data_IF_949194925572
#
_entry.id   IF_949194925572
#
_cell.length_a   1.000
_cell.length_b   1.000
_cell.length_c   1.000
_cell.angle_alpha   90.00
_cell.angle_beta   90.00
_cell.angle_gamma   90.00
#
_symmetry.space_group_name_H-M   'P 1'
#
loop_
_entity.id
_entity.type
_entity.pdbx_description
1 polymer ?
#
# COMPACT_ATOMS: atom_id res chain seq x y z
N UNK A 1 -0.69 -29.26 17.63
CA UNK A 1 -0.87 -28.19 18.41
C UNK A 1 -0.04 -27.30 18.62
N UNK A 2 -0.25 -25.85 18.08
CA UNK A 2 0.56 -24.65 18.93
C UNK A 2 0.30 -23.99 19.85
N UNK A 3 1.43 -23.56 20.55
CA UNK A 3 1.62 -23.43 21.88
C UNK A 3 2.14 -22.20 21.64
N UNK A 4 1.43 -20.92 22.47
CA UNK A 4 2.16 -20.08 22.10
C UNK A 4 2.68 -19.34 23.79
N UNK A 5 3.67 -18.41 23.41
CA UNK A 5 3.76 -18.01 24.81
C UNK A 5 3.28 -17.09 25.30
N UNK A 6 2.39 -16.20 24.47
CA UNK A 6 1.66 -15.20 24.77
C UNK A 6 0.05 -15.03 24.23
N UNK A 7 -0.75 -14.97 24.85
CA UNK A 7 -2.10 -14.44 23.58
C UNK A 7 -1.84 -13.26 23.02
N UNK A 8 -2.71 -13.88 21.66
CA UNK A 8 -1.87 -13.50 20.65
C UNK A 8 -3.31 -13.00 19.47
N UNK A 9 -4.13 -12.14 19.51
CA UNK A 9 -5.37 -11.88 19.11
C UNK A 9 -5.45 -12.23 17.41
N UNK A 10 -4.26 -11.93 16.71
CA UNK A 10 -4.50 -11.78 15.32
C UNK A 10 -3.95 -13.79 15.00
N UNK A 11 -3.34 -14.48 16.06
CA UNK A 11 -3.08 -15.55 15.71
C UNK A 11 -3.69 -16.77 14.51
N UNK A 12 -5.22 -16.68 14.60
CA UNK A 12 -6.11 -17.13 13.49
C UNK A 12 -6.14 -16.65 12.23
N UNK A 13 -5.74 -15.58 12.20
CA UNK A 13 -4.73 -15.13 10.73
C UNK A 13 -3.56 -15.08 10.21
N UNK A 14 -3.05 -15.90 10.85
CA UNK A 14 -1.55 -16.21 10.68
C UNK A 14 -1.25 -17.44 10.31
N UNK A 15 -2.69 -18.02 10.30
CA UNK A 15 -3.01 -19.54 9.18
C UNK A 15 -3.04 -19.41 8.44
N UNK A 16 -3.38 -18.66 7.79
CA UNK A 16 -4.09 -18.16 6.20
C UNK A 16 -3.35 -18.57 4.96
N UNK A 17 -1.70 -18.80 5.61
CA UNK A 17 -0.54 -18.75 4.58
C UNK A 17 -1.04 -20.87 3.99
N UNK A 18 -0.51 -20.63 3.02
CA UNK A 18 -0.70 -21.73 1.98
C UNK A 18 0.33 -23.09 2.59
N UNK A 19 -0.04 -23.94 2.45
CA UNK A 19 0.25 -25.63 2.90
C UNK A 19 0.70 -26.04 1.73
N UNK A 20 2.54 -26.34 2.17
CA UNK A 20 3.86 -26.60 1.53
C UNK A 20 3.58 -28.29 1.28
N UNK A 21 3.50 -28.94 0.46
CA UNK A 21 3.65 -30.72 0.94
C UNK A 21 4.97 -30.97 1.06
N UNK A 22 5.00 -31.99 2.47
CA UNK A 22 5.87 -32.16 3.10
C UNK A 22 7.18 -33.06 2.47
N UNK A 23 6.47 -33.99 1.73
CA UNK A 23 7.45 -34.85 0.74
C UNK A 23 8.27 -34.38 -0.49
N UNK A 24 7.98 -32.95 -0.92
CA UNK A 24 8.82 -32.40 -1.54
C UNK A 24 9.90 -31.68 -1.30
N UNK A 25 9.71 -30.84 0.01
CA UNK A 25 10.00 -29.82 0.86
C UNK A 25 11.35 -30.37 1.86
N UNK A 26 10.84 -31.38 2.34
CA UNK A 26 11.35 -31.96 4.01
C UNK A 26 13.20 -31.81 4.00
N UNK A 27 13.25 -31.98 2.39
CA UNK A 27 14.64 -32.59 2.28
C UNK A 27 15.61 -31.65 1.94
N UNK A 28 15.21 -30.18 1.78
CA UNK A 28 15.45 -28.57 0.92
C UNK A 28 15.87 -28.25 2.35
N UNK A 29 16.89 -27.68 2.46
CA UNK A 29 17.59 -27.04 3.63
C UNK A 29 16.56 -25.18 3.20
N UNK A 30 16.67 -24.56 4.37
CA UNK A 30 15.68 -23.83 4.22
C UNK A 30 16.59 -21.87 3.51
N UNK A 31 17.80 -21.99 3.02
CA UNK A 31 18.78 -21.20 2.36
C UNK A 31 18.82 -21.78 0.98
N UNK A 32 18.21 -22.79 0.72
CA UNK A 32 18.23 -23.31 -0.57
C UNK A 32 16.31 -23.26 -0.94
N UNK A 33 15.52 -22.89 -0.18
CA UNK A 33 14.16 -22.59 -0.46
C UNK A 33 14.13 -22.00 -2.01
N UNK A 34 14.40 -21.12 -1.49
CA UNK A 34 14.08 -19.66 -2.92
C UNK A 34 14.78 -20.64 -4.18
N UNK A 35 15.78 -21.42 -4.01
CA UNK A 35 16.44 -21.60 -5.52
C UNK A 35 15.58 -22.82 -6.16
N UNK A 36 14.80 -23.52 -5.44
CA UNK A 36 13.92 -24.66 -5.36
C UNK A 36 13.14 -24.25 -6.76
N UNK A 37 13.10 -25.53 -7.72
CA UNK A 37 12.32 -25.25 -8.76
C UNK A 37 10.86 -25.11 -8.82
N UNK A 38 10.22 -25.92 -7.26
CA UNK A 38 9.16 -25.91 -6.94
C UNK A 38 8.69 -24.65 -6.63
N UNK A 39 9.41 -23.79 -6.76
CA UNK A 39 8.50 -21.78 -6.62
C UNK A 39 8.46 -21.65 -8.20
N UNK A 40 8.86 -22.68 -9.49
CA UNK A 40 8.05 -22.21 -10.50
C UNK A 40 7.62 -23.53 -11.00
N UNK A 41 6.96 -24.35 -10.11
CA UNK A 41 6.51 -25.68 -10.58
C UNK A 41 6.35 -26.15 -9.86
N UNK A 42 5.27 -25.08 -8.70
CA UNK A 42 4.87 -25.56 -7.97
C UNK A 42 3.80 -26.48 -7.85
N UNK A 43 3.70 -27.65 -6.90
CA UNK A 43 2.67 -28.81 -6.03
C UNK A 43 2.06 -28.29 -5.18
N UNK A 44 0.72 -28.04 -4.79
CA UNK A 44 -0.39 -27.42 -4.13
C UNK A 44 -1.31 -28.36 -4.43
N UNK A 45 -2.82 -28.15 -3.18
CA UNK A 45 -4.19 -28.45 -3.14
C UNK A 45 -5.14 -27.05 -3.51
N UNK A 46 -4.60 -26.16 -4.64
CA UNK A 46 -5.32 -25.03 -4.92
C UNK A 46 -6.59 -25.73 -6.35
N UNK A 47 -7.31 -24.30 -6.25
CA UNK A 47 -8.01 -24.90 -7.48
C UNK A 47 -7.76 -25.02 -9.21
N UNK A 48 -6.21 -24.56 -9.27
CA UNK A 48 -5.28 -24.75 -10.70
C UNK A 48 -4.10 -25.56 -10.30
N UNK A 49 -4.10 -26.10 -11.13
CA UNK A 49 -2.62 -27.08 -11.08
C UNK A 49 -1.87 -26.36 -12.17
N UNK A 50 -0.38 -26.28 -11.53
CA UNK A 50 0.50 -26.05 -12.55
C UNK A 50 0.41 -26.93 -13.90
N UNK A 51 0.88 -26.18 -15.11
CA UNK A 51 0.59 -26.82 -16.64
C UNK A 51 1.69 -26.77 -17.09
N UNK A 52 2.19 -25.00 -17.60
CA UNK A 52 3.61 -24.96 -18.41
C UNK A 52 3.92 -24.04 -18.23
N UNK A 53 5.16 -23.46 -18.06
CA UNK A 53 6.09 -22.40 -18.21
C UNK A 53 6.64 -22.17 -19.56
N UNK A 54 6.63 -20.86 -20.16
CA UNK A 54 7.15 -20.33 -21.76
C UNK A 54 8.25 -19.33 -21.11
N UNK A 55 9.33 -19.37 -21.49
CA UNK A 55 10.47 -18.72 -21.50
C UNK A 55 11.06 -18.65 -22.93
N UNK A 56 11.22 -16.83 -23.08
CA UNK A 56 12.28 -16.29 -23.81
C UNK A 56 13.68 -17.05 -24.22
N UNK A 57 14.42 -16.55 -25.10
CA UNK A 57 15.90 -17.19 -25.16
C UNK A 57 16.70 -16.43 -24.17
N UNK A 58 16.37 -15.19 -23.50
CA UNK A 58 16.89 -14.53 -22.24
C UNK A 58 16.77 -15.69 -20.80
N UNK A 59 15.17 -16.40 -20.89
CA UNK A 59 14.62 -17.33 -20.05
C UNK A 59 14.74 -16.88 -19.05
N UNK A 60 13.28 -14.85 -19.14
CA UNK A 60 12.34 -14.41 -18.88
C UNK A 60 10.81 -14.83 -18.89
N UNK A 61 10.26 -15.03 -18.12
CA UNK A 61 8.90 -16.02 -17.99
C UNK A 61 8.21 -14.94 -19.06
N UNK A 62 7.43 -15.74 -19.90
CA UNK A 62 6.47 -14.82 -21.26
C UNK A 62 5.37 -15.56 -20.74
N UNK A 63 4.60 -16.59 -20.70
CA UNK A 63 3.42 -17.27 -20.04
C UNK A 63 3.73 -17.91 -19.13
N UNK A 64 3.14 -18.61 -18.08
CA UNK A 64 2.23 -19.12 -17.29
C UNK A 64 0.97 -19.56 -17.17
N UNK A 65 1.05 -21.29 -17.43
CA UNK A 65 -0.36 -22.16 -18.19
C UNK A 65 -0.61 -22.62 -16.70
N UNK A 66 -1.78 -22.54 -16.08
CA UNK A 66 -2.95 -23.47 -15.28
C UNK A 66 -3.71 -24.30 -15.93
N UNK A 67 -4.01 -25.48 -15.30
CA UNK A 67 -4.91 -26.10 -15.75
C UNK A 67 -5.90 -26.17 -14.76
N UNK A 68 -7.42 -26.50 -14.54
CA UNK A 68 -8.43 -26.47 -13.66
C UNK A 68 -8.01 -27.78 -12.84
N UNK A 69 -7.43 -28.18 -11.49
CA UNK A 69 -7.35 -29.19 -10.72
C UNK A 69 -9.39 -29.82 -10.36
N UNK A 70 -9.43 -30.79 -11.21
CA UNK A 70 -11.08 -32.06 -10.99
C UNK A 70 -11.33 -32.17 -9.52
N UNK A 71 -10.00 -32.12 -8.65
CA UNK A 71 -10.20 -32.87 -7.60
C UNK A 71 -10.12 -31.75 -6.24
N UNK A 72 -10.49 -30.71 -6.83
CA UNK A 72 -10.45 -29.45 -5.65
C UNK A 72 -11.48 -29.86 -4.39
N UNK A 73 -10.93 -29.98 -3.55
CA UNK A 73 -11.75 -29.73 -2.44
C UNK A 73 -13.17 -29.09 -2.32
N UNK A 74 -13.58 -28.08 -3.05
CA UNK A 74 -14.67 -27.12 -2.99
C UNK A 74 -15.24 -27.24 -4.14
N UNK A 75 -14.90 -27.45 -4.67
CA UNK A 75 -15.45 -28.10 -6.58
C UNK A 75 -14.60 -27.78 -7.12
N UNK A 76 -15.09 -28.59 -7.96
CA UNK A 76 -14.24 -28.47 -9.51
C UNK A 76 -14.18 -27.15 -10.40
N UNK A 77 -13.47 -26.25 -10.83
CA UNK A 77 -13.33 -24.80 -11.50
C UNK A 77 -14.07 -25.00 -12.85
N UNK A 78 -14.95 -24.17 -12.97
CA UNK A 78 -15.80 -24.12 -14.11
C UNK A 78 -14.74 -23.62 -15.58
N UNK A 79 -13.88 -22.92 -15.86
CA UNK A 79 -12.93 -22.17 -16.50
C UNK A 79 -11.85 -23.38 -16.35
N UNK A 80 -11.61 -23.94 -17.58
CA UNK A 80 -11.03 -25.39 -17.80
C UNK A 80 -9.46 -25.33 -17.56
N UNK A 81 -9.10 -23.94 -18.61
CA UNK A 81 -7.43 -23.70 -18.04
C UNK A 81 -7.22 -22.03 -18.60
N UNK A 82 -5.97 -21.25 -17.25
CA UNK A 82 -5.99 -20.10 -17.50
C UNK A 82 -4.22 -19.87 -17.62
N UNK A 83 -3.98 -18.53 -18.61
CA UNK A 83 -2.99 -18.22 -18.90
C UNK A 83 -2.57 -17.10 -18.77
N UNK A 84 -1.27 -16.70 -17.92
CA UNK A 84 -1.23 -15.77 -17.43
C UNK A 84 -0.40 -15.18 -18.22
N UNK A 85 0.01 -14.28 -19.09
CA UNK A 85 1.12 -13.54 -20.17
C UNK A 85 1.85 -12.02 -19.26
N UNK A 86 3.48 -11.98 -19.38
CA UNK A 86 3.68 -11.13 -18.74
C UNK A 86 4.38 -10.42 -19.91
N UNK A 87 4.36 -9.00 -19.73
CA UNK A 87 4.84 -8.05 -20.58
C UNK A 87 5.09 -7.08 -19.91
N UNK A 88 6.20 -6.54 -20.98
CA UNK A 88 7.47 -5.62 -20.04
C UNK A 88 6.64 -4.18 -19.64
N UNK A 89 6.04 -3.87 -20.36
CA UNK A 89 5.13 -2.69 -19.98
C UNK A 89 3.75 -2.72 -20.44
N UNK A 90 3.08 -1.53 -19.65
CA UNK A 90 1.66 -1.19 -19.27
C UNK A 90 1.17 -1.36 -21.05
N UNK A 91 1.72 -0.39 -21.90
CA UNK A 91 1.25 -0.55 -23.25
C UNK A 91 1.23 -1.46 -24.05
N UNK A 92 2.10 -2.36 -23.71
CA UNK A 92 2.65 -4.07 -24.32
C UNK A 92 1.20 -4.90 -23.75
N UNK A 93 1.00 -4.43 -22.46
CA UNK A 93 -0.14 -5.35 -21.90
C UNK A 93 -1.95 -4.88 -22.79
N UNK A 94 -1.88 -3.37 -22.78
CA UNK A 94 -3.02 -3.07 -23.29
C UNK A 94 -3.43 -3.00 -24.83
N UNK A 95 -2.09 -3.18 -25.67
CA UNK A 95 -1.73 -3.42 -26.97
C UNK A 95 -2.45 -5.15 -26.97
N UNK A 96 -2.32 -5.91 -26.31
CA UNK A 96 -2.46 -7.18 -26.17
C UNK A 96 -4.12 -7.53 -26.30
N UNK A 97 -4.80 -6.73 -25.09
CA UNK A 97 -5.72 -6.52 -24.72
C UNK A 97 -6.90 -5.89 -26.16
N UNK A 98 -6.21 -4.76 -26.85
CA UNK A 98 -6.76 -4.17 -27.71
C UNK A 98 -6.55 -5.41 -29.33
N UNK A 99 -6.07 -6.36 -29.51
CA UNK A 99 -5.65 -7.48 -30.00
C UNK A 99 -6.77 -8.48 -29.78
N UNK A 100 -7.44 -8.37 -28.31
CA UNK A 100 -7.96 -9.76 -27.95
C UNK A 100 -7.14 -11.23 -27.94
N UNK A 101 -6.00 -10.90 -27.35
CA UNK A 101 -5.02 -11.70 -26.74
C UNK A 101 -5.21 -12.00 -25.45
N UNK A 102 -5.85 -11.31 -24.39
CA UNK A 102 -6.01 -11.17 -23.28
C UNK A 102 -7.23 -10.82 -22.85
N UNK A 103 -7.62 -11.34 -22.16
CA UNK A 103 -8.93 -11.05 -21.67
C UNK A 103 -9.53 -10.32 -19.64
N UNK A 104 -8.14 -10.17 -19.81
CA UNK A 104 -7.89 -9.28 -18.19
C UNK A 104 -6.67 -8.44 -18.56
N UNK A 105 -6.28 -7.29 -17.90
CA UNK A 105 -5.66 -6.39 -17.39
C UNK A 105 -5.29 -5.78 -16.30
N UNK A 106 -3.85 -6.21 -15.43
CA UNK A 106 -3.45 -6.21 -14.12
C UNK A 106 -2.84 -5.07 -14.13
N UNK A 107 -3.16 -4.36 -12.86
CA UNK A 107 -2.35 -2.95 -11.87
C UNK A 107 -2.38 -1.67 -13.03
N UNK A 108 -3.40 -1.36 -14.26
CA UNK A 108 -3.53 -0.35 -14.84
C UNK A 108 -3.23 0.95 -14.35
N UNK A 109 -2.59 2.04 -14.54
CA UNK A 109 -2.52 3.01 -14.49
C UNK A 109 -3.72 3.69 -15.30
N UNK A 110 -3.74 4.88 -14.02
CA UNK A 110 -5.42 5.79 -14.51
C UNK A 110 -5.12 6.84 -15.72
N UNK A 111 -3.33 6.99 -15.67
CA UNK A 111 -2.86 7.61 -17.09
C UNK A 111 -2.93 7.20 -18.48
N UNK A 112 -3.34 5.95 -18.05
CA UNK A 112 -3.39 5.47 -19.57
C UNK A 112 -4.86 4.55 -20.02
N UNK A 113 -5.77 4.71 -19.15
CA UNK A 113 -7.16 4.22 -19.54
C UNK A 113 -7.29 4.49 -20.70
N UNK A 114 -7.19 5.62 -21.37
CA UNK A 114 -7.48 6.13 -22.62
C UNK A 114 -6.74 5.40 -24.08
N UNK A 115 -5.57 4.91 -23.57
CA UNK A 115 -5.18 3.79 -24.99
C UNK A 115 -6.03 2.37 -24.59
N UNK A 116 -6.75 1.96 -23.54
CA UNK A 116 -7.66 1.12 -24.12
C UNK A 116 -9.31 1.46 -25.43
N UNK A 117 -8.54 0.88 -26.60
CA UNK A 117 -9.58 0.85 -27.56
C UNK A 117 -11.40 0.29 -27.28
N UNK A 118 -11.77 -0.77 -26.72
CA UNK A 118 -12.28 -1.83 -26.56
C UNK A 118 -13.27 -1.60 -25.18
N UNK A 119 -13.31 -0.64 -24.64
CA UNK A 119 -13.49 -0.19 -23.69
C UNK A 119 -14.92 -0.43 -23.08
N UNK A 120 -16.23 -0.59 -23.92
CA UNK A 120 -17.31 -1.07 -23.41
C UNK A 120 -17.53 -2.66 -23.42
N UNK A 121 -16.63 -3.31 -23.77
CA UNK A 121 -15.88 -4.86 -23.62
C UNK A 121 -14.95 -5.29 -21.99
N UNK A 122 -14.77 -4.50 -21.57
CA UNK A 122 -13.56 -4.37 -19.69
C UNK A 122 -14.58 -4.06 -19.40
N UNK A 123 -14.56 -4.16 -18.25
CA UNK A 123 -15.17 -3.66 -16.67
C UNK A 123 -13.94 -3.96 -15.64
N UNK A 124 -13.85 -2.46 -15.58
CA UNK A 124 -12.57 -2.36 -15.34
C UNK A 124 -12.91 -1.85 -13.25
N UNK A 125 -12.52 -2.56 -12.69
CA UNK A 125 -12.55 -3.13 -10.53
C UNK A 125 -11.57 -2.03 -10.31
N UNK A 126 -12.17 -0.89 -9.16
CA UNK A 126 -10.91 -0.43 -8.72
C UNK A 126 -11.09 -0.94 -7.00
N UNK A 127 -10.44 -2.16 -6.68
CA UNK A 127 -9.60 -2.81 -5.74
C UNK A 127 -8.85 -1.76 -5.16
N UNK A 128 -9.35 -2.54 -3.70
CA UNK A 128 -8.44 -1.61 -2.06
C UNK A 128 -7.77 -2.49 -1.92
N UNK A 129 -6.65 -1.74 -1.59
CA UNK A 129 -5.79 -2.64 -1.15
C UNK A 129 -4.80 -1.70 0.52
N UNK A 130 -4.77 -3.08 1.50
CA UNK A 130 -4.44 -2.52 2.76
C UNK A 130 -3.03 -1.70 2.59
N UNK A 131 -3.09 -0.64 2.14
CA UNK A 131 -1.76 0.40 2.16
C UNK A 131 -2.23 2.22 2.26
N UNK A 132 -1.41 2.45 2.14
CA UNK A 132 -1.57 4.10 2.39
C UNK A 132 -0.37 5.13 1.75
N UNK A 133 0.03 6.10 1.02
CA UNK A 133 0.89 6.83 1.15
C UNK A 133 1.00 8.22 1.90
N UNK A 134 1.71 8.21 2.59
CA UNK A 134 2.35 9.63 3.59
C UNK A 134 3.72 9.93 3.22
N UNK A 135 4.00 11.27 3.63
CA UNK A 135 5.43 12.04 3.93
C UNK A 135 5.49 11.89 5.65
N UNK A 136 6.23 10.99 6.15
CA UNK A 136 7.11 10.44 7.20
C UNK A 136 8.11 12.01 7.70
N UNK A 137 7.86 12.01 9.30
CA UNK A 137 9.02 13.38 9.76
C UNK A 137 9.76 12.49 10.85
N UNK A 138 10.58 12.71 10.33
CA UNK A 138 11.84 12.45 11.42
C UNK A 138 12.62 13.48 12.36
N UNK A 139 11.81 13.42 13.54
CA UNK A 139 11.96 14.86 14.08
C UNK A 139 14.01 14.69 15.24
N UNK A 140 14.24 13.34 14.66
CA UNK A 140 15.62 13.52 14.56
C UNK A 140 16.55 13.95 13.95
N UNK A 141 16.22 14.20 12.61
CA UNK A 141 17.03 14.50 11.75
C UNK A 141 16.73 16.01 11.16
N UNK A 142 15.70 16.60 12.02
CA UNK A 142 15.50 18.28 11.77
C UNK A 142 14.92 18.73 13.14
N UNK A 143 15.46 19.48 13.81
CA UNK A 143 14.87 20.40 14.42
C UNK A 143 13.34 21.25 14.42
N UNK A 144 13.66 21.36 12.99
CA UNK A 144 12.15 22.04 12.28
C UNK A 144 10.96 21.18 12.78
N UNK A 145 11.34 20.06 12.53
CA UNK A 145 10.21 19.19 12.63
C UNK A 145 10.18 18.65 13.58
N UNK A 146 11.01 19.11 14.84
CA UNK A 146 10.42 18.29 16.65
C UNK A 146 9.50 19.32 16.55
N UNK A 147 9.16 20.22 16.16
CA UNK A 147 7.71 21.71 16.59
C UNK A 147 6.43 20.83 16.49
N UNK A 148 5.87 20.71 17.17
CA UNK A 148 4.56 19.92 17.21
C UNK A 148 3.73 20.73 15.74
N UNK A 149 3.40 21.77 15.83
CA UNK A 149 2.52 23.18 15.31
C UNK A 149 3.49 23.05 13.67
N UNK A 150 4.76 23.02 13.66
CA UNK A 150 5.01 22.61 12.11
C UNK A 150 4.44 20.83 11.54
N UNK A 151 4.48 19.96 12.35
CA UNK A 151 4.26 19.40 11.42
C UNK A 151 2.57 19.48 11.82
N UNK A 152 1.89 19.63 12.11
CA UNK A 152 0.41 20.37 12.01
C UNK A 152 -0.12 20.80 10.84
N UNK A 153 0.32 22.01 11.00
CA UNK A 153 0.85 23.12 9.64
C UNK A 153 0.67 22.24 8.53
N UNK A 154 1.65 21.44 8.18
CA UNK A 154 2.43 20.84 6.81
C UNK A 154 0.91 19.73 7.08
N UNK A 155 0.08 19.13 7.76
CA UNK A 155 -1.09 18.62 7.76
C UNK A 155 -2.24 19.58 7.09
N UNK A 156 -2.71 20.31 7.77
CA UNK A 156 -3.23 21.70 6.86
C UNK A 156 -2.86 22.43 5.57
N UNK A 157 -1.71 21.94 5.51
CA UNK A 157 -0.94 22.68 4.08
C UNK A 157 -1.48 21.42 3.13
N UNK A 158 -1.77 20.80 3.19
CA UNK A 158 -2.40 19.68 2.14
C UNK A 158 -3.12 19.68 2.13
N UNK A 159 -3.40 19.68 0.01
CA UNK A 159 -4.50 19.01 -0.41
C UNK A 159 -4.04 18.07 -0.62
N UNK A 160 -5.21 17.01 -0.23
CA UNK A 160 -5.07 15.48 -0.76
C UNK A 160 -6.22 15.33 -1.08
N UNK A 161 -7.17 16.14 -1.77
CA UNK A 161 -8.04 15.77 -3.19
C UNK A 161 -7.11 16.49 -4.02
N UNK A 162 -6.27 17.61 -4.23
CA UNK A 162 -5.74 17.90 -5.84
C UNK A 162 -4.76 16.76 -5.70
N UNK A 163 -4.13 16.35 -4.79
CA UNK A 163 -3.07 15.35 -5.08
C UNK A 163 -3.53 13.52 -5.62
N UNK A 164 -4.54 13.21 -5.21
CA UNK A 164 -5.29 12.17 -5.74
C UNK A 164 -6.38 12.45 -7.33
N UNK A 165 -6.64 13.97 -7.56
CA UNK A 165 -7.19 14.51 -8.95
C UNK A 165 -5.85 14.42 -10.03
N UNK A 166 -5.01 15.07 -9.49
CA UNK A 166 -3.46 15.17 -10.24
C UNK A 166 -2.79 14.27 -10.57
N UNK A 167 -2.47 13.41 -9.69
CA UNK A 167 -1.63 12.29 -9.86
C UNK A 167 -2.19 10.95 -10.20
N UNK A 168 -3.62 10.80 -9.62
CA UNK A 168 -3.96 9.41 -10.01
C UNK A 168 -5.49 9.51 -10.59
N UNK A 169 -5.84 10.79 -11.28
CA UNK A 169 -6.61 10.77 -12.21
C UNK A 169 -8.27 10.59 -11.25
N UNK A 170 -8.38 10.75 -10.01
CA UNK A 170 -9.72 10.10 -9.02
C UNK A 170 -9.49 9.07 -8.93
N UNK A 171 -8.20 8.09 -8.89
CA UNK A 171 -8.26 6.90 -8.80
C UNK A 171 -8.01 6.03 -7.61
N UNK A 172 -8.44 7.26 -6.30
CA UNK A 172 -7.48 6.74 -4.98
C UNK A 172 -8.78 7.28 -4.38
N UNK A 173 -8.50 7.07 -2.63
CA UNK A 173 -8.93 7.70 -1.44
C UNK A 173 -8.11 8.34 -0.73
N UNK A 174 -8.70 9.47 0.04
CA UNK A 174 -7.64 10.18 1.10
C UNK A 174 -7.75 9.99 2.21
N UNK A 175 -6.45 9.52 2.35
CA UNK A 175 -6.27 8.78 3.65
C UNK A 175 -5.90 9.55 5.45
N UNK A 176 -6.55 9.88 6.14
CA UNK A 176 -6.73 10.30 7.50
C UNK A 176 -6.43 9.74 8.74
N UNK A 177 -5.93 8.66 8.79
CA UNK A 177 -5.41 7.76 9.89
C UNK A 177 -4.23 6.58 9.77
N UNK A 178 -3.60 6.43 10.29
CA UNK A 178 -2.68 5.16 9.95
C UNK A 178 -3.15 3.76 9.85
N UNK A 179 -4.46 3.71 10.19
CA UNK A 179 -5.49 2.79 10.03
C UNK A 179 -6.26 2.85 8.55
N UNK A 180 -6.45 2.43 7.23
CA UNK A 180 -7.43 2.94 6.14
C UNK A 180 -8.54 2.17 6.76
N UNK A 181 -9.49 3.28 6.92
CA UNK A 181 -10.79 3.52 7.13
C UNK A 181 -11.24 2.10 6.12
N UNK A 182 -12.72 1.43 5.98
CA UNK A 182 -13.02 1.05 4.88
C UNK A 182 -12.02 -0.11 4.10
N UNK A 183 -11.16 -0.63 5.04
CA UNK A 183 -10.19 -1.92 4.54
C UNK A 183 -10.43 -2.64 5.31
N UNK A 184 -10.46 -2.16 6.67
CA UNK A 184 -10.25 -2.86 8.14
C UNK A 184 -11.54 -1.95 8.59
N UNK A 185 -12.32 -3.08 9.35
CA UNK A 185 -13.35 -2.82 9.99
C UNK A 185 -13.23 -1.91 10.87
N UNK A 186 -12.55 -0.96 11.18
CA UNK A 186 -11.95 0.16 12.14
C UNK A 186 -12.34 1.79 11.79
N UNK A 187 -13.43 2.00 11.97
CA UNK A 187 -13.66 3.28 11.92
C UNK A 187 -12.45 4.32 13.08
N UNK A 188 -11.94 5.24 12.12
CA UNK A 188 -11.54 6.20 13.13
C UNK A 188 -11.80 7.41 13.48
N UNK A 189 -12.27 7.31 15.40
CA UNK A 189 -11.87 8.61 15.14
C UNK A 189 -11.51 9.54 15.54
N UNK A 190 -10.52 9.83 14.64
CA UNK A 190 -9.37 10.55 14.82
C UNK A 190 -10.00 12.19 13.95
N UNK A 191 -10.05 13.28 13.64
CA UNK A 191 -10.42 14.14 12.81
C UNK A 191 -9.64 14.20 12.03
N UNK A 192 -10.05 14.69 11.00
CA UNK A 192 -9.15 14.88 9.52
C UNK A 192 -8.66 16.49 9.89
N UNK A 193 -7.46 16.41 9.03
CA UNK A 193 -7.05 17.22 8.66
C UNK A 193 -7.33 17.79 7.78
N UNK A 194 -8.11 18.67 7.70
CA UNK A 194 -9.04 19.70 6.07
C UNK A 194 -8.18 20.37 5.61
N UNK A 195 -7.66 20.66 4.61
CA UNK A 195 -7.07 21.54 3.56
C UNK A 195 -7.32 23.06 4.16
N UNK A 196 -6.68 23.58 5.06
CA UNK A 196 -6.52 24.85 5.38
C UNK A 196 -5.63 25.58 5.57
N UNK A 197 -4.96 26.34 4.88
CA UNK A 197 -3.92 27.46 4.79
C UNK A 197 -3.70 28.22 5.76
N UNK A 198 -4.77 29.09 6.17
CA UNK A 198 -4.73 29.91 7.33
C UNK A 198 -5.31 29.35 8.72
N UNK A 199 -5.33 28.18 8.59
CA UNK A 199 -4.78 27.73 10.23
C UNK A 199 -3.33 26.91 9.71
N UNK A 200 -2.90 26.74 8.86
CA UNK A 200 -1.61 26.54 8.59
C UNK A 200 -0.34 27.12 8.84
N UNK A 201 -0.56 28.54 8.71
CA UNK A 201 0.02 29.40 8.32
C UNK A 201 -0.17 30.38 9.90
N UNK A 202 -1.16 30.02 10.84
CA UNK A 202 -1.62 30.64 12.04
C UNK A 202 -0.51 29.79 12.95
N UNK A 203 -0.85 28.11 13.03
CA UNK A 203 0.19 27.41 13.73
C UNK A 203 1.74 27.65 13.20
N UNK A 204 2.05 27.87 12.04
CA UNK A 204 3.52 28.45 11.82
C UNK A 204 4.00 29.97 12.87
N UNK A 205 2.79 30.75 12.38
CA UNK A 205 3.03 32.23 13.29
C UNK A 205 2.37 31.79 14.83
N UNK A 206 2.39 30.70 15.73
CA UNK A 206 2.65 30.66 17.48
C UNK A 206 3.55 29.93 17.09
N UNK A 207 3.87 29.21 16.52
CA UNK A 207 5.57 28.73 16.16
C UNK A 207 7.03 29.40 16.45
N UNK A 208 6.44 30.64 16.26
CA UNK A 208 7.13 31.64 15.91
C UNK A 208 8.05 32.14 14.27
N UNK A 209 7.42 30.79 13.62
CA UNK A 209 7.57 31.08 12.46
C UNK A 209 6.91 32.28 11.28
N UNK A 210 7.52 33.52 11.34
CA UNK A 210 6.53 34.92 11.22
C UNK A 210 7.02 36.36 10.34
N UNK A 211 8.64 35.43 10.41
CA UNK A 211 9.15 36.76 9.29
C UNK A 211 9.20 36.88 8.08
N UNK A 212 8.76 37.35 7.55
CA UNK A 212 8.99 37.22 5.67
C UNK A 212 10.02 37.34 5.47
N UNK A 213 10.90 35.79 5.15
CA UNK A 213 12.21 35.86 4.04
C UNK A 213 12.24 36.20 2.89
N UNK A 214 13.23 35.88 2.32
CA UNK A 214 13.67 35.92 0.80
C UNK A 214 12.15 35.29 0.12
N UNK A 215 11.66 35.46 -1.20
CA UNK A 215 10.79 34.33 -1.52
C UNK A 215 9.02 33.67 -0.91
N UNK A 216 9.37 34.66 -0.22
CA UNK A 216 8.06 34.21 0.90
C UNK A 216 7.79 32.97 2.29
N UNK A 217 9.47 32.66 2.15
CA UNK A 217 9.92 31.09 2.64
C UNK A 217 9.59 32.56 4.30
N UNK A 218 9.26 31.36 5.84
CA UNK A 218 9.15 32.18 6.76
C UNK A 218 11.02 31.96 7.51
N UNK A 219 11.25 32.55 8.57
CA UNK A 219 11.69 32.42 9.12
C UNK A 219 11.65 32.71 10.47
N UNK A 220 12.41 32.36 11.28
CA UNK A 220 12.85 32.14 12.91
C UNK A 220 13.90 32.72 13.75
N UNK A 221 13.89 34.22 13.86
CA UNK A 221 15.26 34.64 13.87
C UNK A 221 16.39 34.03 12.20
N UNK A 222 17.63 33.58 12.60
CA UNK A 222 18.11 33.19 11.63
C UNK A 222 18.01 32.06 10.68
N UNK A 223 17.35 31.48 11.21
CA UNK A 223 17.09 30.51 10.76
C UNK A 223 15.58 30.04 9.50
N UNK A 224 15.95 29.18 8.56
CA UNK A 224 14.97 29.64 7.44
C UNK A 224 14.18 28.08 7.57
N UNK A 225 12.80 28.50 7.29
CA UNK A 225 11.83 27.12 7.23
C UNK A 225 12.05 26.09 6.10
N UNK A 226 13.38 25.44 6.03
CA UNK A 226 13.49 24.95 4.77
C UNK A 226 13.37 22.88 5.46
N UNK A 227 13.02 22.16 4.73
CA UNK A 227 13.13 21.00 5.03
C UNK A 227 13.38 20.24 3.52
N UNK A 228 13.32 18.81 4.05
CA UNK A 228 14.32 17.87 2.87
C UNK A 228 13.42 17.01 2.48
N UNK A 229 12.70 16.57 1.66
CA UNK A 229 11.66 15.61 1.29
C UNK A 229 12.70 14.52 0.47
N UNK A 230 12.97 13.39 0.73
CA UNK A 230 13.33 12.24 0.12
C UNK A 230 12.24 10.98 -0.35
N UNK A 231 12.45 11.25 -1.42
CA UNK A 231 11.10 10.48 -2.69
C UNK A 231 11.93 9.12 -3.51
N UNK A 232 11.16 8.29 -3.35
CA UNK A 232 11.96 7.38 -4.73
C UNK A 232 11.44 7.76 -6.11
N UNK A 233 12.52 7.36 -6.97
CA UNK A 233 12.51 7.44 -8.53
C UNK A 233 11.29 6.30 -8.83
N UNK A 234 9.48 6.69 -8.37
CA UNK A 234 8.94 6.26 -9.09
C UNK A 234 7.77 8.05 -9.43
N UNK A 235 7.50 7.90 -10.81
CA UNK A 235 6.88 9.18 -11.18
C UNK A 235 5.96 9.64 -10.51
N UNK A 236 4.36 9.32 -9.78
CA UNK A 236 3.23 9.82 -9.06
C UNK A 236 3.75 9.76 -7.84
N UNK A 237 4.99 8.99 -7.37
CA UNK A 237 5.49 10.15 -5.81
C UNK A 237 6.78 11.03 -6.20
N UNK A 238 6.97 11.13 -7.32
CA UNK A 238 7.47 12.53 -7.76
C UNK A 238 6.41 13.51 -8.15
N UNK A 239 5.09 12.76 -8.51
CA UNK A 239 4.47 14.03 -9.40
C UNK A 239 3.85 14.79 -7.51
N UNK A 240 3.85 13.48 -6.36
CA UNK A 240 3.10 14.08 -5.42
C UNK A 240 3.78 14.76 -4.55
N UNK A 241 5.24 14.83 -4.41
CA UNK A 241 6.34 15.42 -4.17
C UNK A 241 6.38 17.01 -4.59
N UNK A 242 6.34 17.01 -5.61
CA UNK A 242 6.18 18.69 -6.37
C UNK A 242 4.90 19.55 -6.02
N UNK A 243 3.92 18.37 -6.13
CA UNK A 243 2.66 19.03 -5.16
C UNK A 243 2.82 19.89 -4.17
N UNK A 244 3.47 18.83 -2.92
CA UNK A 244 2.92 19.12 -1.70
C UNK A 244 4.37 20.20 -1.56
N UNK A 245 5.34 19.96 -2.05
CA UNK A 245 6.24 21.19 -2.12
C UNK A 245 5.81 22.13 -2.98
N UNK A 246 4.97 22.81 -3.92
CA UNK A 246 4.38 24.01 -4.22
C UNK A 246 3.16 24.44 -3.03
N UNK A 247 2.27 23.37 -2.16
CA UNK A 247 1.52 23.56 -1.63
C UNK A 247 2.11 23.98 -0.26
N UNK A 248 3.21 23.38 0.34
CA UNK A 248 3.46 24.03 1.20
C UNK A 248 4.51 24.95 1.48
N UNK A 249 4.78 25.27 0.03
CA UNK A 249 5.64 27.09 -0.50
C UNK A 249 4.25 28.36 -0.02
N UNK A 250 3.04 27.76 -0.27
CA UNK A 250 2.01 28.80 0.34
C UNK A 250 1.90 28.86 1.34
N UNK A 251 2.63 28.65 2.65
CA UNK A 251 2.17 28.65 4.20
C UNK A 251 3.52 29.12 4.13
N UNK A 252 5.01 29.15 3.62
CA UNK A 252 5.99 29.30 3.84
C UNK A 252 7.20 28.48 4.43
N UNK A 253 6.76 27.42 3.98
CA UNK A 253 7.79 26.44 4.25
C UNK A 253 8.59 25.91 2.67
N UNK A 254 9.76 25.99 2.71
CA UNK A 254 10.97 25.42 1.98
C UNK A 254 10.65 24.16 1.56
N UNK A 255 10.37 23.05 0.51
CA UNK A 255 10.80 21.89 0.43
C UNK A 255 11.36 21.67 -0.48
N UNK A 256 12.70 20.91 -0.22
CA UNK A 256 14.26 20.46 -1.04
C UNK A 256 13.55 19.06 -1.37
N UNK A 257 13.45 18.67 -2.71
CA UNK A 257 13.05 17.52 -3.07
C UNK A 257 14.54 17.00 -3.21
N UNK A 258 14.53 15.39 -2.57
CA UNK A 258 15.94 14.98 -3.11
C UNK A 258 15.16 13.27 -3.64
N UNK A 259 15.59 12.57 -4.86
CA UNK A 259 15.18 11.62 -5.40
C UNK A 259 16.22 10.49 -4.77
N UNK A 260 16.24 9.20 -4.59
CA UNK A 260 16.45 8.10 -4.77
C UNK A 260 16.53 6.86 -5.50
N UNK A 261 17.13 6.54 -6.09
CA UNK A 261 17.24 4.42 -6.65
C UNK A 261 16.78 4.17 -5.86
N UNK A 262 16.40 2.61 -5.59
CA UNK A 262 16.04 2.00 -4.56
C UNK A 262 16.82 1.15 -3.28
N UNK A 263 18.16 0.95 -4.46
CA UNK A 263 19.29 0.58 -3.15
C UNK A 263 19.22 1.42 -2.21
N UNK A 264 19.21 2.57 -2.33
CA UNK A 264 19.83 4.10 -1.64
C UNK A 264 18.74 4.52 -1.18
N UNK A 265 17.31 4.22 -1.39
CA UNK A 265 16.45 4.93 -0.65
C UNK A 265 16.41 3.08 0.54
N UNK A 266 16.61 2.34 0.23
CA UNK A 266 16.75 0.70 0.88
C UNK A 266 17.28 1.06 2.38
N UNK A 267 18.69 2.06 1.67
CA UNK A 267 19.93 2.44 3.25
C UNK A 267 19.54 3.38 3.64
N UNK A 268 19.06 4.52 2.81
CA UNK A 268 18.15 5.64 3.89
C UNK A 268 17.26 5.15 4.87
N UNK A 269 16.60 4.71 4.15
CA UNK A 269 15.72 4.06 5.62
C UNK A 269 16.15 3.11 6.67
N UNK A 270 16.87 2.21 6.08
CA UNK A 270 17.44 1.22 6.74
C UNK A 270 18.27 2.26 8.17
N UNK A 271 19.24 3.38 7.90
CA UNK A 271 19.95 4.32 8.53
C UNK A 271 19.46 5.10 8.81
N UNK A 272 18.06 5.37 8.61
CA UNK A 272 16.90 6.64 9.15
C UNK A 272 17.65 8.09 8.64
N UNK A 273 18.50 8.13 7.52
CA UNK A 273 18.83 9.46 6.75
C UNK A 273 17.83 9.62 5.68
N UNK A 274 17.23 10.41 6.34
CA UNK A 274 15.89 11.31 6.04
C UNK A 274 15.11 12.27 6.70
N UNK A 275 15.44 13.85 6.79
CA UNK A 275 14.28 14.73 7.29
C UNK A 275 12.62 14.38 6.96
N UNK A 276 12.55 14.31 5.84
CA UNK A 276 10.98 13.88 5.22
C UNK A 276 11.15 12.67 4.71
N UNK A 277 10.12 11.84 4.64
CA UNK A 277 10.18 10.86 3.53
C UNK A 277 8.68 10.89 2.96
N UNK A 278 8.27 10.62 1.68
CA UNK A 278 7.29 10.42 1.13
C UNK A 278 7.85 8.66 0.57
N UNK A 279 6.43 7.75 1.24
CA UNK A 279 6.67 6.41 1.50
C UNK A 279 5.56 5.80 1.12
N UNK A 280 5.14 4.44 0.78
CA UNK A 280 4.30 3.46 0.81
C UNK A 280 4.20 2.78 1.86
N UNK A 281 3.18 2.80 3.01
CA UNK A 281 2.94 1.72 3.89
C UNK A 281 2.24 0.50 3.44
N UNK A 282 2.46 -1.13 3.76
CA UNK A 282 1.74 -2.25 3.27
C UNK A 282 0.77 -2.24 5.05
N UNK A 283 -0.15 -2.36 5.48
CA UNK A 283 -1.15 -2.94 6.31
C UNK A 283 -1.41 -4.19 6.18
N UNK A 284 -1.62 -4.70 7.05
CA UNK A 284 -2.12 -6.25 6.62
C UNK A 284 -3.61 -6.58 7.27
N UNK A 285 -4.82 -7.55 6.36
CA UNK A 285 -5.95 -7.45 6.21
C UNK A 285 -6.74 -7.34 7.85
N UNK A 286 -6.05 -8.43 8.59
CA UNK A 286 -6.18 -7.75 10.39
C UNK A 286 -5.12 -6.76 10.62
N UNK A 287 -5.39 -5.81 11.01
CA UNK A 287 -4.79 -4.92 11.55
C UNK A 287 -3.51 -5.27 12.90
N UNK A 288 -2.68 -4.78 12.36
CA UNK A 288 -1.26 -5.17 13.62
C UNK A 288 -0.65 -3.76 12.99
N UNK A 289 -0.97 -2.39 13.11
CA UNK A 289 0.39 -1.61 13.14
C UNK A 289 1.44 -1.37 14.24
N UNK A 290 1.62 -2.29 15.06
CA UNK A 290 2.82 -2.42 16.10
C UNK A 290 4.21 -2.16 14.84
N UNK A 291 4.36 -3.00 13.59
CA UNK A 291 5.40 -2.84 12.92
C UNK A 291 6.18 -1.75 12.39
N UNK A 292 5.48 -0.84 12.27
CA UNK A 292 5.00 0.57 11.83
C UNK A 292 4.92 1.66 12.73
N UNK A 293 4.37 1.75 14.05
CA UNK A 293 4.35 2.16 14.70
C UNK A 293 4.75 2.55 16.37
N UNK A 294 5.08 1.17 16.58
CA UNK A 294 5.74 1.18 18.15
C UNK A 294 7.26 1.94 18.41
N UNK A 295 7.75 2.17 19.44
CA UNK A 295 8.93 2.97 19.57
C UNK A 295 9.57 1.70 19.33
N UNK A 296 9.67 0.48 19.62
CA UNK A 296 10.67 -0.77 19.58
C UNK A 296 10.85 -0.59 18.37
N UNK A 297 10.00 0.07 17.27
CA UNK A 297 10.51 -0.19 15.69
C UNK A 297 11.18 0.41 15.13
N UNK A 298 11.87 1.71 15.83
CA UNK A 298 12.23 2.80 15.16
C UNK A 298 13.52 2.42 14.73
N UNK A 299 14.52 1.68 14.76
CA UNK A 299 15.84 1.00 14.10
C UNK A 299 15.25 -0.08 13.45
N UNK A 300 16.20 -0.39 12.14
CA UNK A 300 16.18 -1.57 11.51
C UNK A 300 16.45 -2.66 12.06
N UNK A 301 15.76 -4.00 11.75
CA UNK A 301 14.75 -4.16 10.93
C UNK A 301 13.41 -3.83 10.57
N UNK A 302 12.82 -2.77 12.15
CA UNK A 302 11.50 -2.00 12.21
C UNK A 302 11.12 -1.45 11.22
N UNK A 303 10.13 -1.19 11.19
CA UNK A 303 8.93 0.12 10.05
C UNK A 303 8.88 1.05 10.43
N UNK A 304 9.06 1.52 11.60
CA UNK A 304 8.75 2.65 12.16
C UNK A 304 9.01 4.20 11.38
N UNK A 305 8.86 4.37 10.22
CA UNK A 305 9.73 5.55 9.57
C UNK A 305 9.00 6.62 10.20
N UNK A 306 8.31 7.08 10.94
CA UNK A 306 8.19 8.61 11.77
C UNK A 306 9.03 8.54 12.53
N UNK A 307 9.66 7.48 13.23
CA UNK A 307 10.35 7.56 14.46
C UNK A 307 9.47 7.85 15.85
N UNK A 308 8.39 7.46 15.66
CA UNK A 308 7.24 7.61 16.71
C UNK A 308 7.33 7.31 18.49
N UNK A 309 7.47 7.71 18.80
CA UNK A 309 7.64 7.60 20.24
C UNK A 309 6.93 8.01 21.88
N UNK A 310 5.99 6.97 21.54
CA UNK A 310 4.55 7.67 22.75
C UNK A 310 4.52 6.41 23.29
N UNK A 311 4.70 6.66 24.60
CA UNK A 311 4.50 5.07 25.60
C UNK A 311 3.00 5.18 25.59
N UNK A 312 2.00 5.95 25.68
CA UNK A 312 0.80 5.61 25.49
C UNK A 312 -0.27 4.83 24.71
N UNK A 313 0.76 5.07 22.86
CA UNK A 313 0.35 4.40 21.99
C UNK A 313 0.97 3.08 21.61
N UNK A 314 2.41 2.87 22.55
CA UNK A 314 2.60 1.47 22.46
C UNK A 314 2.18 0.91 23.30
N UNK A 315 1.52 0.73 24.55
CA UNK A 315 0.57 0.27 25.46
C UNK A 315 -0.50 -0.17 25.04
N UNK A 316 -1.28 0.82 24.19
CA UNK A 316 -2.40 0.59 23.63
C UNK A 316 -1.93 -0.37 22.26
N UNK A 317 -0.70 -0.72 21.39
CA UNK A 317 -0.51 -1.75 20.67
C UNK A 317 -0.39 -2.78 21.21
N UNK A 318 0.37 -2.99 22.15
CA UNK A 318 0.85 -4.17 22.97
C UNK A 318 -0.13 -4.62 23.78
N UNK A 319 -1.29 -4.14 24.37
CA UNK A 319 -2.46 -4.51 24.86
C UNK A 319 -3.16 -5.13 23.62
N UNK A 320 -3.65 -4.10 23.28
CA UNK A 320 -4.08 -4.50 21.44
C UNK A 320 -3.93 -5.92 21.02
N UNK A 321 -3.06 -6.41 20.98
CA UNK A 321 -2.18 -7.79 20.51
C UNK A 321 -3.02 -8.85 21.33
N UNK A 322 -2.77 -8.67 22.87
CA UNK A 322 -3.35 -9.27 23.34
C UNK A 322 -4.71 -9.66 24.15
N UNK A 323 -5.54 -8.09 23.57
CA UNK A 323 -7.03 -8.49 23.69
C UNK A 323 -7.57 -9.36 22.50
N UNK A 324 -8.32 -10.47 23.04
CA UNK A 324 -9.09 -11.36 22.00
C UNK A 324 -10.57 -11.21 21.79
N UNK A 325 -11.18 -10.33 22.70
CA UNK A 325 -12.57 -9.85 21.93
C UNK A 325 -12.16 -8.29 21.08
N UNK A 326 -12.74 -8.72 19.74
CA UNK A 326 -12.76 -7.96 18.95
C UNK A 326 -13.28 -6.44 19.37
N UNK A 327 -14.62 -6.46 20.06
CA UNK A 327 -14.56 -4.51 20.01
C UNK A 327 -13.97 -4.19 20.89
N UNK A 328 -13.18 -4.76 22.23
CA UNK A 328 -12.54 -3.99 22.60
C UNK A 328 -10.88 -3.94 22.67
N UNK A 329 -10.50 -4.50 21.81
CA UNK A 329 -9.34 -4.59 20.68
C UNK A 329 -9.37 -2.98 20.18
N UNK A 330 -10.26 -3.09 19.06
CA UNK A 330 -11.37 -1.85 18.21
C UNK A 330 -10.86 -0.40 18.63
N UNK A 331 -11.59 -0.52 20.32
CA UNK A 331 -11.50 0.69 20.82
C UNK A 331 -10.07 1.22 21.24
N UNK A 332 -9.21 0.03 21.43
CA UNK A 332 -7.43 0.45 21.55
C UNK A 332 -6.66 0.69 20.16
N UNK A 333 -7.21 0.41 19.14
CA UNK A 333 -7.03 0.96 18.03
C UNK A 333 -7.27 2.08 17.60
N UNK A 334 -8.47 2.94 18.18
CA UNK A 334 -9.14 4.01 18.06
C UNK A 334 -8.57 4.59 18.53
N UNK A 335 -8.44 4.95 19.79
CA UNK A 335 -7.41 5.43 20.78
C UNK A 335 -6.41 5.84 20.34
N UNK A 336 -5.51 4.69 19.22
CA UNK A 336 -3.84 4.45 18.99
C UNK A 336 -3.77 5.51 17.67
N UNK A 337 -5.16 5.62 16.87
CA UNK A 337 -5.33 6.68 15.52
C UNK A 337 -5.55 8.26 16.18
N UNK A 338 -6.18 8.32 17.36
CA UNK A 338 -6.40 9.76 17.71
C UNK A 338 -4.94 10.29 18.45
N UNK A 339 -4.30 9.21 19.12
CA UNK A 339 -2.73 9.73 19.34
C UNK A 339 -2.33 10.18 18.23
N UNK A 340 -1.32 9.48 17.51
CA UNK A 340 -0.80 9.30 16.01
C UNK A 340 -1.90 10.93 15.78
N UNK A 341 -2.97 10.95 14.94
CA UNK A 341 -3.67 12.29 14.39
C UNK A 341 -2.92 13.29 15.19
N UNK A 342 -3.32 13.18 16.94
CA UNK A 342 -2.80 14.48 17.33
C UNK A 342 -1.51 15.04 17.43
N UNK A 343 -0.58 13.88 17.42
CA UNK A 343 1.06 14.01 17.50
C UNK A 343 1.25 14.40 15.94
N UNK A 344 0.66 14.42 15.16
CA UNK A 344 1.09 14.48 13.74
C UNK A 344 2.87 13.95 13.02
N UNK A 345 3.19 13.16 13.63
CA UNK A 345 4.20 12.20 13.24
C UNK A 345 4.05 12.36 11.71
N UNK A 346 3.34 12.59 10.92
CA UNK A 346 2.91 12.07 9.54
C UNK A 346 1.32 12.70 8.67
N UNK A 347 2.14 13.13 7.73
CA UNK A 347 0.97 13.92 6.81
C UNK A 347 0.74 12.36 6.04
N UNK A 348 -0.82 12.10 6.33
CA UNK A 348 -1.42 11.34 5.61
C UNK A 348 -1.75 11.47 4.78
N UNK A 349 -1.68 10.86 3.23
CA UNK A 349 -2.17 11.40 1.83
C UNK A 349 -3.29 10.81 1.43
N UNK A 350 -2.95 9.47 0.41
CA UNK A 350 -3.91 8.86 -0.41
C UNK A 350 -3.60 6.98 -0.38
N UNK A 351 -4.46 6.58 -0.60
CA UNK A 351 -4.88 5.10 -1.01
C UNK A 351 -4.87 4.88 -2.51
N UNK A 352 -4.25 4.50 -2.96
CA UNK A 352 -4.09 4.58 -4.62
C UNK A 352 -5.50 2.76 -5.14
N UNK A 353 -6.21 2.78 -5.75
CA UNK A 353 -6.78 1.75 -6.14
C UNK A 353 -5.78 0.98 -7.09
N UNK A 354 -5.73 -0.38 -7.19
CA UNK A 354 -5.49 -0.96 -7.86
C UNK A 354 -6.66 -1.30 -8.72
N UNK A 355 -6.24 -0.59 -9.74
CA UNK A 355 -7.24 -1.44 -11.44
C UNK A 355 -7.18 -2.51 -11.95
N UNK A 356 -7.92 -3.31 -12.07
CA UNK A 356 -8.02 -4.66 -12.48
C UNK A 356 -8.91 -4.77 -13.62
N UNK A 357 -8.93 -4.39 -14.66
CA UNK A 357 -9.78 -4.92 -16.19
C UNK A 357 -10.21 -6.03 -16.24
N UNK A 358 -11.08 -6.83 -16.28
CA UNK A 358 -11.68 -8.21 -17.12
C UNK A 358 -12.56 -7.81 -17.93
N UNK A 359 -12.87 -8.79 -18.96
CA UNK A 359 -13.71 -8.26 -20.01
C UNK A 359 -15.07 -9.02 -19.21
N UNK A 360 -16.18 -8.39 -20.01
CA UNK A 360 -17.17 -8.68 -19.55
C UNK A 360 -18.00 -9.48 -19.45
N UNK A 361 -17.06 -10.63 -20.34
CA UNK A 361 -17.90 -11.95 -20.71
C UNK A 361 -17.41 -13.21 -19.36
N UNK A 362 -16.23 -12.91 -18.83
CA UNK A 362 -15.75 -13.61 -17.38
C UNK A 362 -16.78 -12.90 -16.18
N UNK A 363 -17.65 -14.04 -15.46
CA UNK A 363 -18.25 -13.67 -14.17
C UNK A 363 -18.04 -14.04 -13.12
N UNK A 364 -18.28 -13.80 -12.04
CA UNK A 364 -17.98 -14.86 -10.26
C UNK A 364 -17.19 -13.57 -10.00
N UNK A 365 -16.34 -13.12 -10.25
CA UNK A 365 -15.47 -11.74 -10.00
C UNK A 365 -15.99 -10.69 -9.21
N UNK A 366 -15.97 -10.43 -7.49
CA UNK A 366 -17.07 -10.05 -7.08
C UNK A 366 -16.31 -9.08 -5.63
N UNK A 367 -14.83 -9.50 -5.60
CA UNK A 367 -13.57 -8.91 -4.62
C UNK A 367 -13.46 -7.21 -5.04
N UNK A 368 -13.63 -6.51 -3.66
CA UNK A 368 -13.81 -4.92 -3.56
C UNK A 368 -12.42 -4.51 -2.83
N UNK A 369 -12.13 -5.64 -1.98
CA UNK A 369 -11.06 -5.47 -1.14
C UNK A 369 -9.88 -6.93 -1.66
N UNK A 370 -8.99 -6.58 -1.47
CA UNK A 370 -8.01 -7.28 -1.75
C UNK A 370 -6.51 -6.91 -0.83
N UNK A 371 -5.96 -8.01 -0.46
CA UNK A 371 -4.43 -8.06 0.34
C UNK A 371 -3.50 -7.72 0.05
N UNK A 372 -3.24 -8.48 -1.59
CA UNK A 372 -1.93 -8.58 -1.76
C UNK A 372 -2.15 -8.45 -3.63
N UNK A 373 -2.15 -8.20 -4.52
CA UNK A 373 -2.13 -8.13 -6.12
C UNK A 373 -2.51 -9.47 -6.84
N UNK A 374 -2.36 -11.03 -5.75
CA UNK A 374 -2.81 -11.96 -6.17
C UNK A 374 -4.22 -12.25 -5.93
N UNK A 375 -4.70 -11.57 -4.87
CA UNK A 375 -5.68 -12.14 -4.49
C UNK A 375 -6.80 -11.75 -5.48
N UNK A 376 -6.59 -10.85 -6.57
CA UNK A 376 -7.78 -10.46 -7.88
C UNK A 376 -8.05 -11.74 -8.17
N UNK A 377 -7.30 -12.72 -8.05
CA UNK A 377 -7.95 -13.94 -8.63
C UNK A 377 -8.32 -15.04 -6.92
N UNK A 378 -9.02 -14.25 -6.19
CA UNK A 378 -9.90 -14.89 -5.07
C UNK A 378 -10.93 -15.46 -5.74
N UNK A 379 -11.51 -16.14 -5.67
CA UNK A 379 -12.81 -17.24 -5.58
C UNK A 379 -12.84 -17.93 -7.39
N UNK A 380 -11.26 -17.55 -7.86
CA UNK A 380 -10.91 -17.88 -8.94
C UNK A 380 -11.96 -19.73 -9.87
N UNK A 381 -12.21 -20.19 -9.03
CA UNK A 381 -12.76 -21.90 -9.35
C UNK A 381 -14.41 -20.96 -9.72
N UNK A 382 -14.75 -20.02 -8.97
CA UNK A 382 -16.08 -20.01 -9.34
C UNK A 382 -16.23 -18.74 -10.94
N UNK A 383 -15.40 -18.89 -10.85
CA UNK A 383 -15.34 -18.14 -12.01
C UNK A 383 -15.78 -18.88 -13.59
N UNK A 384 -16.71 -18.14 -14.43
CA UNK A 384 -17.46 -18.64 -15.33
C UNK A 384 -17.81 -17.68 -16.32
N UNK A 385 -17.85 -18.58 -17.52
CA UNK A 385 -17.94 -17.64 -18.68
C UNK A 385 -19.07 -18.74 -19.58
N UNK A 386 -20.16 -17.76 -19.42
CA UNK A 386 -21.38 -18.06 -20.06
C UNK A 386 -21.33 -18.47 -21.72
N UNK A 387 -21.37 -19.97 -21.44
CA UNK A 387 -21.69 -20.91 -23.07
C UNK A 387 -23.22 -20.87 -23.38
N UNK A 388 -23.33 -21.45 -25.13
CA UNK A 388 -24.77 -21.01 -25.33
C UNK A 388 -25.20 -22.44 -24.80
N UNK A 389 -26.69 -21.92 -24.15
CA UNK A 389 -27.57 -23.26 -23.65
C UNK A 389 -27.41 -24.55 -24.59
N UNK A 390 -27.17 -25.34 -23.64
CA UNK A 390 -27.49 -26.89 -24.18
C UNK A 390 -28.89 -27.17 -23.46
N UNK A 391 -29.66 -27.64 -24.65
CA UNK A 391 -30.77 -27.94 -24.65
C UNK A 391 -31.24 -29.39 -24.15
N UNK A 392 -31.49 -29.37 -22.60
CA UNK A 392 -31.31 -30.91 -22.36
C UNK A 392 -32.45 -31.82 -22.95
#
# INVERSE_FOLDING_TARGET
>A
MFRLKNKYAQFLNSWTINILPKHLWQDIKPINFALSEFNLKPIGSGPYKFKKLKKDKLGRIQSYELESNKNFYDGRPYIGNVEIKFYNSEDEMIDAYNKNDVSSLSSLSSKNLDKIKFKKRLSIKNLKLPRYFAVFFNQNQSKILSDKNVRLAMNYGADKQEIIQKVLNNNGLSVNSPMVDGIIDIQSGAKPYEYDLEQAKKLLADAGWNLPGDNGILQKKDEKLSVTLTVPLLSDLMDTANIIKDQWSKIGIEVKITTLTTPELQQAIKERNYQMLLFGEILMPDPDPFSLWHSSQKKDPGQNLALYDNKAADTLLDEARQTLNPLERMKKYDDFQKLVAADAPVTLLYNPFFLYGQTQKIKGFDAEIISVPSDKFSNIEKWYIKTQRAWK
#
